data_IF_790984450685
#
_entry.id   IF_790984450685
#
_cell.length_a   1.000
_cell.length_b   1.000
_cell.length_c   1.000
_cell.angle_alpha   90.00
_cell.angle_beta   90.00
_cell.angle_gamma   90.00
#
_symmetry.space_group_name_H-M   'P 1'
#
loop_
_entity.id
_entity.type
_entity.pdbx_description
1 polymer ?
#
# COMPACT_ATOMS: atom_id res chain seq x y z
N UNK A 1 -11.42 8.57 -2.95
CA UNK A 1 -9.75 8.47 -2.34
C UNK A 1 -9.16 7.72 -2.06
N UNK A 2 -7.71 8.38 -2.44
CA UNK A 2 -6.52 7.33 -1.86
C UNK A 2 -6.17 7.84 -0.71
N UNK A 3 -5.65 6.92 0.18
CA UNK A 3 -4.94 7.46 1.54
C UNK A 3 -4.34 6.12 1.66
N UNK A 4 -3.12 6.71 2.42
CA UNK A 4 -2.28 5.65 2.91
C UNK A 4 -1.81 5.70 4.24
N UNK A 5 -2.22 4.82 5.40
CA UNK A 5 -2.43 5.37 6.93
C UNK A 5 -1.16 4.17 7.37
N UNK A 6 -0.18 4.77 8.26
CA UNK A 6 1.14 4.05 8.93
C UNK A 6 0.55 3.63 10.19
N UNK A 7 0.27 2.19 10.45
CA UNK A 7 -0.44 1.83 11.43
C UNK A 7 0.70 1.47 12.30
N UNK A 8 2.03 0.84 11.96
CA UNK A 8 3.45 0.78 12.70
C UNK A 8 4.05 0.92 12.03
N UNK A 9 5.31 1.63 12.48
CA UNK A 9 6.36 1.62 11.45
C UNK A 9 8.11 1.34 11.98
N UNK A 10 7.93 0.89 13.05
CA UNK A 10 8.86 -0.30 13.47
C UNK A 10 8.99 -1.06 12.92
N UNK A 11 10.46 -1.67 13.20
CA UNK A 11 11.09 -3.11 12.91
C UNK A 11 11.23 -3.78 13.94
N UNK A 12 11.06 -5.37 14.02
CA UNK A 12 11.61 -6.33 15.21
C UNK A 12 10.67 -6.30 16.03
N UNK A 13 10.53 -5.14 16.65
CA UNK A 13 9.87 -5.31 18.27
C UNK A 13 8.68 -3.99 18.42
N UNK A 14 7.65 -3.57 19.14
CA UNK A 14 7.13 -2.58 19.06
C UNK A 14 8.02 -1.89 20.28
N UNK A 15 7.90 -0.33 20.06
CA UNK A 15 8.49 0.66 21.41
C UNK A 15 7.35 1.78 21.65
N UNK A 16 8.08 2.80 22.90
CA UNK A 16 6.58 3.46 22.88
C UNK A 16 6.45 4.26 22.04
N UNK A 17 7.41 4.66 21.50
CA UNK A 17 7.12 5.43 19.98
C UNK A 17 6.19 4.46 18.51
N UNK A 18 6.75 3.47 18.45
CA UNK A 18 6.05 3.01 17.36
C UNK A 18 6.11 1.84 17.57
N UNK A 19 4.44 1.43 17.01
CA UNK A 19 4.42 -0.58 16.59
C UNK A 19 4.97 -0.70 15.28
N UNK A 20 5.05 -2.09 15.92
CA UNK A 20 5.63 -3.35 14.42
C UNK A 20 4.80 -2.85 13.07
N UNK A 21 5.03 -3.60 12.14
CA UNK A 21 4.45 -3.20 10.58
C UNK A 21 2.90 -3.29 10.23
N UNK A 22 2.61 -2.39 10.03
CA UNK A 22 0.88 -2.37 9.44
C UNK A 22 0.86 -1.27 8.73
N UNK A 23 0.54 -1.40 7.41
CA UNK A 23 0.12 -0.22 6.62
C UNK A 23 -1.64 -0.61 6.30
N UNK A 24 -2.49 0.49 6.64
CA UNK A 24 -3.55 0.64 6.12
C UNK A 24 -4.04 1.39 4.59
N UNK A 25 -4.31 1.00 3.54
CA UNK A 25 -4.38 1.48 2.18
C UNK A 25 -6.12 1.77 1.97
N UNK A 26 -6.15 3.19 2.24
CA UNK A 26 -8.10 3.40 2.25
C UNK A 26 -8.24 3.76 0.99
N UNK A 27 -8.82 2.89 -0.57
CA UNK A 27 -9.11 3.56 -1.71
C UNK A 27 -10.67 3.33 -1.98
N UNK A 28 -11.40 4.32 -2.01
CA UNK A 28 -12.99 4.38 -2.38
C UNK A 28 -14.16 3.77 -1.19
N UNK A 29 -13.41 4.08 0.16
CA UNK A 29 -14.30 3.15 1.52
C UNK A 29 -13.71 1.95 1.63
N UNK A 30 -12.83 1.02 0.64
CA UNK A 30 -12.21 -0.45 1.14
C UNK A 30 -11.30 0.35 2.05
N UNK A 31 -10.30 -1.28 2.74
CA UNK A 31 -9.22 -0.51 3.30
C UNK A 31 -8.98 -1.90 2.54
N UNK A 32 -7.21 -1.85 2.51
CA UNK A 32 -6.43 -3.07 1.98
C UNK A 32 -5.28 -2.80 3.38
N UNK A 33 -5.02 -3.94 3.73
CA UNK A 33 -3.87 -4.09 4.70
C UNK A 33 -3.02 -4.84 4.53
N UNK A 34 -2.11 -3.83 4.28
CA UNK A 34 -0.30 -4.75 4.47
C UNK A 34 0.43 -4.79 5.34
N UNK A 35 0.90 -5.76 5.60
CA UNK A 35 0.71 -6.24 7.29
C UNK A 35 0.30 -6.40 8.35
N UNK A 36 0.53 -7.60 8.85
CA UNK A 36 -0.34 -7.35 10.45
C UNK A 36 0.46 -7.77 11.72
N UNK A 37 1.52 -6.86 11.75
CA UNK A 37 1.81 -7.20 12.84
C UNK A 37 1.23 -7.10 14.66
N UNK A 38 1.83 -7.36 15.79
CA UNK A 38 1.42 -7.54 16.86
C UNK A 38 0.55 -5.75 17.40
N UNK A 39 -0.45 -5.85 18.04
CA UNK A 39 -0.91 -4.17 17.97
C UNK A 39 -1.44 -3.79 17.22
N UNK A 40 -1.47 -4.30 16.10
CA UNK A 40 -2.39 -3.64 14.60
C UNK A 40 -3.91 -3.49 14.98
N UNK A 41 -4.50 -3.95 15.57
CA UNK A 41 -6.07 -4.46 16.41
C UNK A 41 -6.20 -2.83 17.09
N UNK A 42 -5.21 -2.55 17.83
CA UNK A 42 -4.60 -1.45 18.76
C UNK A 42 -4.56 -0.17 17.96
N UNK A 43 -3.96 -0.34 17.08
CA UNK A 43 -3.39 0.97 16.57
C UNK A 43 -4.32 1.45 14.99
N UNK A 44 -5.08 0.09 14.59
CA UNK A 44 -6.20 0.49 13.98
C UNK A 44 -7.54 1.27 14.72
N UNK A 45 -8.06 0.66 15.78
CA UNK A 45 -8.91 1.52 16.61
C UNK A 45 -8.52 2.90 17.02
N UNK A 46 -6.93 3.23 17.00
CA UNK A 46 -6.69 4.59 17.64
C UNK A 46 -6.60 5.57 16.40
N UNK A 47 -6.21 5.09 14.94
CA UNK A 47 -6.65 5.56 14.07
C UNK A 47 -8.10 5.76 13.66
N UNK A 48 -9.19 5.03 14.24
CA UNK A 48 -10.26 5.46 13.57
C UNK A 48 -10.45 3.97 12.58
N UNK A 49 -9.68 3.20 12.25
CA UNK A 49 -10.24 2.71 11.52
C UNK A 49 -11.13 1.08 11.82
N UNK A 50 -11.90 0.90 11.30
CA UNK A 50 -12.83 -0.38 11.78
C UNK A 50 -12.01 -1.54 11.20
N UNK A 51 -11.51 -2.69 12.07
CA UNK A 51 -11.09 -4.00 11.50
C UNK A 51 -12.49 -4.52 10.38
N UNK A 52 -13.44 -4.21 10.62
CA UNK A 52 -14.76 -4.84 9.57
C UNK A 52 -14.68 -4.19 8.20
N UNK A 53 -14.49 -3.64 8.11
CA UNK A 53 -13.90 -2.71 7.03
C UNK A 53 -12.35 -2.83 6.15
N UNK A 54 -11.78 -3.90 6.46
CA UNK A 54 -10.94 -4.53 5.97
C UNK A 54 -10.97 -6.13 4.88
N UNK A 55 -11.40 -5.83 3.76
CA UNK A 55 -11.31 -6.68 3.01
C UNK A 55 -10.34 -8.04 2.80
N UNK A 56 -9.03 -7.34 2.71
CA UNK A 56 -7.57 -7.76 2.20
C UNK A 56 -6.77 -7.83 2.86
N UNK A 57 -6.17 -8.82 3.28
CA UNK A 57 -4.53 -8.47 3.85
C UNK A 57 -3.65 -8.98 3.14
N UNK A 58 -2.43 -8.62 2.75
CA UNK A 58 -1.52 -8.87 2.17
C UNK A 58 -0.11 -8.79 3.03
N UNK A 59 0.53 -9.92 3.44
CA UNK A 59 1.02 -10.14 4.10
C UNK A 59 2.67 -10.28 3.60
N UNK A 60 3.74 -9.36 3.59
CA UNK A 60 5.26 -9.69 3.08
C UNK A 60 5.80 -10.94 3.37
N UNK A 61 6.07 -11.17 4.21
CA UNK A 61 6.45 -12.23 4.96
C UNK A 61 5.85 -12.94 6.42
N UNK A 62 6.51 -14.02 6.27
CA UNK A 62 6.56 -14.59 8.20
C UNK A 62 7.13 -14.53 9.23
N UNK A 63 8.06 -13.20 9.93
CA UNK A 63 8.27 -13.33 10.41
C UNK A 63 7.54 -12.40 11.64
N UNK A 64 7.71 -12.20 13.00
CA UNK A 64 6.75 -12.21 14.18
C UNK A 64 5.64 -11.12 13.99
N UNK A 65 6.53 -9.69 13.75
CA UNK A 65 6.70 -8.34 13.40
C UNK A 65 5.43 -8.27 12.40
N UNK A 66 5.78 -8.99 11.48
CA UNK A 66 4.74 -8.28 10.06
C UNK A 66 3.05 -9.53 10.38
N UNK A 67 3.04 -10.46 11.29
CA UNK A 67 1.55 -11.13 10.99
C UNK A 67 1.03 -11.29 12.68
N UNK A 68 2.04 -11.68 12.96
CA UNK A 68 1.66 -11.80 14.62
C UNK A 68 0.16 -11.21 14.92
N UNK A 69 -0.30 -10.53 15.25
CA UNK A 69 -1.31 -9.48 14.71
C UNK A 69 -2.65 -10.39 14.11
N UNK A 70 -2.88 -10.94 13.30
CA UNK A 70 -3.93 -11.74 12.56
C UNK A 70 -4.37 -11.85 12.94
N UNK A 71 -3.83 -12.87 14.19
CA UNK A 71 -5.01 -13.94 14.94
C UNK A 71 -5.75 -12.99 15.62
N UNK A 72 -5.34 -11.80 16.45
CA UNK A 72 -6.13 -10.80 16.78
C UNK A 72 -6.99 -10.17 15.94
N UNK A 73 -6.27 -9.90 15.32
CA UNK A 73 -7.81 -9.16 14.13
C UNK A 73 -8.57 -10.12 13.40
N UNK A 74 -8.28 -11.37 13.33
CA UNK A 74 -9.40 -12.42 12.92
C UNK A 74 -10.35 -12.77 13.63
N UNK A 75 -10.09 -12.93 14.98
CA UNK A 75 -10.87 -13.35 16.19
C UNK A 75 -11.58 -12.06 16.80
N UNK A 76 -11.31 -10.69 16.55
CA UNK A 76 -12.24 -9.31 16.49
C UNK A 76 -13.17 -9.20 15.58
N UNK A 77 -12.79 -9.62 14.40
CA UNK A 77 -14.01 -9.59 13.33
C UNK A 77 -14.75 -10.88 13.56
N UNK A 78 -14.49 -11.66 14.23
CA UNK A 78 -15.69 -13.02 14.73
C UNK A 78 -16.17 -12.44 15.71
N UNK A 79 -15.68 -12.04 16.59
CA UNK A 79 -16.71 -11.51 17.74
C UNK A 79 -17.53 -10.53 17.95
N UNK A 80 -17.53 -9.55 16.44
CA UNK A 80 -18.08 -8.69 15.99
C UNK A 80 -19.32 -9.11 14.41
N UNK A 81 -19.15 -10.52 14.51
CA UNK A 81 -20.43 -11.31 13.58
C UNK A 81 -20.55 -10.88 12.47
N UNK A 82 -18.65 -10.86 12.04
CA UNK A 82 -18.59 -10.64 10.15
C UNK A 82 -19.25 -11.49 9.71
N UNK A 83 -19.54 -11.22 8.66
CA UNK A 83 -20.12 -11.58 7.63
C UNK A 83 -19.57 -11.64 6.17
N UNK A 84 -18.90 -10.68 5.79
CA UNK A 84 -18.32 -10.73 4.20
C UNK A 84 -16.59 -11.81 4.58
N UNK A 85 -16.21 -12.39 3.20
CA UNK A 85 -15.59 -13.04 3.14
C UNK A 85 -13.78 -11.67 3.42
N UNK A 86 -13.25 -12.49 4.79
CA UNK A 86 -11.76 -12.29 3.95
C UNK A 86 -10.63 -12.52 3.38
N UNK A 87 -10.02 -12.03 2.65
CA UNK A 87 -9.19 -12.47 1.92
C UNK A 87 -7.34 -12.13 2.40
N UNK A 88 -6.87 -13.29 2.87
CA UNK A 88 -5.14 -13.17 3.33
C UNK A 88 -4.69 -13.18 2.16
N UNK A 89 -3.52 -12.72 1.75
CA UNK A 89 -3.08 -12.90 0.57
C UNK A 89 -1.25 -12.81 0.94
N UNK A 90 -0.16 -13.95 0.80
CA UNK A 90 0.69 -13.85 1.40
C UNK A 90 1.77 -15.09 0.52
N UNK A 91 3.39 -14.87 0.61
CA UNK A 91 3.80 -15.72 -0.06
C UNK A 91 3.76 -17.00 0.73
N UNK A 92 4.72 -18.06 -0.55
CA UNK A 92 4.84 -19.44 -0.03
C UNK A 92 4.75 -19.93 1.32
N UNK A 93 3.46 -20.98 2.33
CA UNK A 93 3.49 -21.39 3.31
C UNK A 93 1.99 -20.71 4.46
N UNK A 94 1.94 -19.28 3.35
CA UNK A 94 0.59 -18.70 3.63
C UNK A 94 -0.83 -19.63 4.58
N UNK A 95 -0.92 -20.40 4.07
CA UNK A 95 -1.90 -21.61 3.85
C UNK A 95 -1.75 -22.20 5.23
N UNK A 96 -0.27 -22.68 5.82
CA UNK A 96 0.29 -23.61 6.60
C UNK A 96 -0.27 -22.12 7.84
N UNK A 97 0.82 -20.56 8.10
CA UNK A 97 0.56 -20.23 9.29
C UNK A 97 -0.95 -19.54 9.45
N UNK A 98 -1.53 -19.27 8.56
CA UNK A 98 -2.75 -18.68 8.48
C UNK A 98 -3.74 -20.41 9.39
N UNK A 99 -3.30 -21.42 9.10
CA UNK A 99 -3.97 -22.37 9.62
C UNK A 99 -4.20 -22.72 11.12
N UNK A 100 -2.32 -22.33 11.43
CA UNK A 100 -2.29 -22.43 12.64
C UNK A 100 -2.65 -21.47 13.60
N UNK A 101 -3.12 -20.29 13.27
CA UNK A 101 -3.98 -19.51 14.21
C UNK A 101 -5.50 -20.11 14.00
N UNK A 102 -5.81 -20.34 13.13
CA UNK A 102 -7.44 -20.90 12.96
C UNK A 102 -7.36 -22.19 13.98
N UNK A 103 -6.41 -22.60 13.90
CA UNK A 103 -6.31 -24.28 15.02
C UNK A 103 -6.42 -23.65 16.69
N UNK A 104 -5.69 -22.18 16.93
CA UNK A 104 -5.48 -21.83 18.68
C UNK A 104 -6.54 -21.61 18.82
N UNK A 105 -6.50 -21.74 20.31
CA UNK A 105 -7.89 -21.33 20.86
C UNK A 105 -9.28 -21.85 20.94
N UNK A 106 -9.97 -21.87 21.49
CA UNK A 106 -11.68 -21.72 21.47
C UNK A 106 -11.86 -20.85 20.31
N UNK A 107 -11.35 -20.82 19.36
CA UNK A 107 -12.03 -20.51 18.29
C UNK A 107 -12.35 -21.00 16.61
N UNK A 108 -14.01 -20.62 16.05
CA UNK A 108 -14.47 -21.03 15.10
C UNK A 108 -14.67 -20.00 14.03
N UNK A 109 -13.89 -19.76 12.83
CA UNK A 109 -14.45 -18.61 12.36
C UNK A 109 -16.24 -19.06 11.80
N UNK A 110 -16.71 -18.03 11.82
CA UNK A 110 -18.32 -17.61 11.72
C UNK A 110 -18.35 -16.89 10.25
N UNK A 111 -17.11 -16.42 9.46
CA UNK A 111 -17.38 -15.81 8.22
C UNK A 111 -16.06 -16.67 7.14
N UNK A 112 -16.37 -16.47 6.17
CA UNK A 112 -15.16 -17.45 4.87
C UNK A 112 -13.91 -16.53 4.83
N UNK A 113 -12.76 -17.30 5.21
CA UNK A 113 -11.14 -16.85 4.93
C UNK A 113 -10.76 -17.36 3.60
N UNK A 114 -10.83 -16.53 2.73
CA UNK A 114 -9.90 -16.90 1.53
C UNK A 114 -7.93 -16.90 1.73
N UNK A 115 -7.21 -17.95 1.93
CA UNK A 115 -6.19 -18.12 2.15
C UNK A 115 -5.56 -18.04 0.19
N UNK A 116 -4.51 -17.19 -0.08
CA UNK A 116 -4.10 -17.05 -1.43
C UNK A 116 -2.37 -17.21 -0.70
N UNK A 117 -2.01 -18.04 -1.08
CA UNK A 117 -0.47 -18.20 -1.37
C UNK A 117 0.05 -17.96 -2.85
N UNK A 118 0.91 -16.90 -2.64
CA UNK A 118 1.45 -15.99 -4.36
C UNK A 118 2.60 -16.35 -4.13
N UNK A 119 3.07 -16.43 -5.68
CA UNK A 119 4.47 -15.78 -6.32
C UNK A 119 4.40 -14.33 -6.82
N UNK A 120 4.95 -14.34 -8.30
CA UNK A 120 5.17 -13.24 -8.88
C UNK A 120 3.46 -13.10 -9.48
N UNK A 121 2.94 -12.56 -9.19
CA UNK A 121 1.19 -12.09 -9.47
C UNK A 121 0.87 -11.22 -9.83
N UNK A 122 -0.36 -10.69 -10.57
CA UNK A 122 -1.24 -9.50 -10.42
C UNK A 122 -2.32 -9.78 -10.54
N UNK A 123 -2.86 -9.12 -9.30
CA UNK A 123 -4.39 -9.44 -8.97
C UNK A 123 -5.29 -8.60 -9.56
N UNK A 124 -6.34 -8.78 -10.36
CA UNK A 124 -7.43 -7.80 -10.70
C UNK A 124 -8.52 -7.47 -9.67
N UNK A 125 -8.65 -6.75 -9.54
CA UNK A 125 -9.94 -5.87 -8.93
C UNK A 125 -10.77 -4.68 -8.94
N UNK A 126 -11.95 -4.54 -8.39
CA UNK A 126 -12.81 -3.49 -9.43
C UNK A 126 -11.77 -2.04 -9.08
N UNK A 127 -11.09 -1.20 -9.95
CA UNK A 127 -10.77 0.16 -9.74
C UNK A 127 -9.15 -0.05 -9.43
N UNK A 128 -8.70 -1.02 -9.71
CA UNK A 128 -7.25 -1.21 -9.14
C UNK A 128 -6.91 -2.68 -8.80
N UNK A 129 -5.25 -3.17 -8.69
CA UNK A 129 -4.78 -3.85 -9.40
C UNK A 129 -3.62 -3.99 -7.71
N UNK A 130 -3.35 -5.50 -7.80
CA UNK A 130 -2.41 -5.48 -6.48
C UNK A 130 -1.08 -6.31 -7.51
N UNK A 131 0.37 -6.00 -7.44
CA UNK A 131 1.07 -6.88 -8.29
C UNK A 131 2.00 -7.38 -6.99
N UNK A 132 2.31 -8.80 -7.01
CA UNK A 132 3.21 -8.74 -6.03
C UNK A 132 4.86 -9.76 -6.63
N UNK A 133 5.42 -9.59 -5.87
CA UNK A 133 6.98 -9.73 -6.61
C UNK A 133 8.19 -9.87 -5.67
N UNK A 134 9.07 -11.55 -6.03
CA UNK A 134 9.62 -11.68 -4.76
C UNK A 134 10.77 -10.74 -4.63
N UNK A 135 11.11 -10.47 -3.41
CA UNK A 135 12.68 -9.57 -2.73
C UNK A 135 13.01 -10.90 -2.49
N UNK A 136 14.09 -9.66 -1.53
CA UNK A 136 15.61 -10.80 -0.70
C UNK A 136 15.55 -10.71 0.69
N UNK A 137 15.43 -11.51 1.31
CA UNK A 137 15.08 -11.72 3.13
C UNK A 137 15.40 -12.62 3.48
N UNK A 138 15.90 -13.73 3.03
CA UNK A 138 16.11 -15.31 3.62
C UNK A 138 15.09 -16.14 3.89
N UNK A 139 14.24 -15.52 4.02
CA UNK A 139 12.54 -16.25 3.73
C UNK A 139 11.71 -16.21 2.66
N UNK A 140 10.51 -16.69 2.39
CA UNK A 140 9.70 -16.25 1.58
C UNK A 140 9.46 -15.02 1.85
N UNK A 141 9.96 -14.27 0.95
CA UNK A 141 9.10 -12.72 1.02
C UNK A 141 8.71 -11.85 -0.19
N UNK A 142 7.89 -11.48 -0.01
CA UNK A 142 6.84 -10.72 -1.18
C UNK A 142 7.03 -9.26 -1.01
N UNK A 143 7.71 -8.46 -1.79
CA UNK A 143 7.04 -7.23 -2.02
C UNK A 143 5.88 -6.73 -2.87
N UNK A 144 4.62 -5.59 -2.58
CA UNK A 144 3.63 -5.45 -3.52
C UNK A 144 3.57 -4.24 -4.17
N UNK A 145 2.89 -3.69 -5.13
CA UNK A 145 2.69 -2.78 -5.55
C UNK A 145 0.96 -2.51 -6.26
N UNK A 146 0.27 -1.88 -5.49
CA UNK A 146 -1.38 -0.88 -5.96
C UNK A 146 -1.19 -0.30 -6.26
N UNK A 147 -1.69 -0.74 -8.10
CA UNK A 147 -2.15 0.47 -9.22
C UNK A 147 -3.43 0.26 -9.13
N UNK A 148 -3.85 2.07 -8.92
CA UNK A 148 -5.06 2.20 -9.44
C UNK A 148 -5.22 1.94 -11.12
N UNK A 149 -6.25 1.97 -11.18
CA UNK A 149 -6.82 1.57 -12.74
C UNK A 149 -6.71 3.23 -13.62
N UNK A 150 -6.02 3.27 -14.85
CA UNK A 150 -6.04 4.50 -15.72
C UNK A 150 -7.35 5.30 -15.88
N UNK A 151 -7.56 5.92 -15.51
CA UNK A 151 -8.98 6.74 -15.53
C UNK A 151 -8.78 7.45 -17.51
N UNK A 152 -9.94 7.58 -17.54
CA UNK A 152 -10.20 8.11 -19.48
C UNK A 152 -9.86 10.25 -18.77
N UNK A 153 -9.90 10.15 -19.59
CA UNK A 153 -9.79 11.78 -19.38
C UNK A 153 -10.94 12.63 -19.24
N UNK A 154 -11.19 13.92 -18.57
CA UNK A 154 -11.93 14.69 -18.82
C UNK A 154 -12.66 14.58 -19.91
N UNK A 155 -14.05 15.06 -20.10
CA UNK A 155 -14.73 15.47 -21.15
C UNK A 155 -14.24 17.27 -20.85
N UNK A 156 -13.99 17.34 -22.77
CA UNK A 156 -13.14 18.83 -22.91
C UNK A 156 -14.54 19.75 -23.61
N UNK A 157 -15.30 20.55 -22.81
CA UNK A 157 -16.45 21.56 -23.46
C UNK A 157 -16.05 21.77 -25.14
N UNK A 158 -14.98 21.98 -25.06
CA UNK A 158 -14.61 22.54 -26.59
C UNK A 158 -14.39 21.85 -27.40
N UNK A 159 -14.20 20.70 -27.27
CA UNK A 159 -13.94 19.54 -27.86
C UNK A 159 -15.67 19.05 -28.51
N UNK A 160 -16.48 18.66 -27.48
CA UNK A 160 -17.60 18.74 -27.37
C UNK A 160 -18.48 19.26 -28.28
N UNK A 161 -18.20 20.96 -27.73
CA UNK A 161 -18.91 21.41 -28.74
C UNK A 161 -18.59 21.66 -30.13
N UNK A 162 -17.60 21.15 -30.83
CA UNK A 162 -17.26 20.94 -32.29
C UNK A 162 -18.39 19.66 -32.91
N UNK A 163 -18.73 19.01 -32.12
CA UNK A 163 -19.69 18.05 -32.67
C UNK A 163 -20.86 18.23 -32.27
N UNK A 164 -21.32 19.19 -31.79
CA UNK A 164 -22.58 19.91 -30.90
C UNK A 164 -23.15 19.18 -30.25
N UNK A 165 -22.33 18.51 -28.98
CA UNK A 165 -22.59 17.63 -28.11
C UNK A 165 -22.68 18.55 -26.69
N UNK A 166 -23.63 18.23 -25.93
CA UNK A 166 -23.98 19.42 -24.91
C UNK A 166 -24.73 18.26 -23.68
N UNK A 167 -23.54 17.96 -22.90
CA UNK A 167 -23.97 17.09 -21.59
C UNK A 167 -25.31 15.61 -22.10
N UNK A 168 -25.44 15.42 -21.10
CA UNK A 168 -26.62 14.32 -20.59
C UNK A 168 -26.76 12.98 -21.20
N UNK A 169 -27.74 12.38 -21.61
CA UNK A 169 -27.34 10.68 -21.95
C UNK A 169 -26.54 10.45 -23.15
N UNK A 170 -26.55 10.99 -23.67
CA UNK A 170 -25.37 10.51 -25.08
C UNK A 170 -24.11 10.68 -24.63
N UNK A 171 -24.14 11.33 -23.51
CA UNK A 171 -22.30 11.22 -23.46
C UNK A 171 -22.14 9.79 -22.54
N UNK A 172 -23.18 9.62 -21.17
CA UNK A 172 -23.11 8.61 -21.06
C UNK A 172 -23.22 7.13 -22.07
N UNK A 173 -24.19 7.13 -23.36
CA UNK A 173 -24.05 6.15 -24.05
C UNK A 173 -22.42 6.03 -24.61
N UNK A 174 -21.87 7.29 -25.09
CA UNK A 174 -20.68 7.64 -25.41
C UNK A 174 -19.32 7.14 -24.18
N UNK A 175 -19.44 7.21 -23.24
CA UNK A 175 -18.71 6.73 -21.56
C UNK A 175 -18.93 5.18 -22.05
N UNK A 176 -20.24 4.56 -22.06
CA UNK A 176 -20.25 2.84 -21.87
C UNK A 176 -19.91 2.43 -23.52
N UNK A 177 -20.32 2.98 -24.24
CA UNK A 177 -19.88 2.11 -26.02
C UNK A 177 -18.40 2.20 -26.51
N UNK A 178 -17.41 3.82 -25.80
CA UNK A 178 -16.62 4.01 -26.79
C UNK A 178 -16.20 5.07 -27.85
N UNK A 179 -17.51 4.61 -27.77
CA UNK A 179 -18.07 5.76 -29.62
C UNK A 179 -19.34 5.31 -30.15
N UNK A 180 -20.13 6.57 -30.56
CA UNK A 180 -21.48 6.59 -31.19
C UNK A 180 -21.32 7.26 -32.35
N UNK A 181 -22.49 6.99 -32.92
CA UNK A 181 -23.09 7.52 -34.36
C UNK A 181 -23.92 8.97 -33.45
N UNK A 182 -23.54 10.24 -34.26
CA UNK A 182 -24.11 11.43 -34.12
C UNK A 182 -24.12 12.42 -34.94
N UNK A 183 -25.48 12.86 -35.45
CA UNK A 183 -25.56 13.80 -36.83
C UNK A 183 -24.97 12.91 -38.14
N UNK A 184 -25.07 11.83 -38.08
CA UNK A 184 -24.25 10.84 -39.48
C UNK A 184 -22.83 11.23 -39.27
N UNK A 185 -22.31 11.20 -38.31
CA UNK A 185 -20.66 11.20 -37.62
C UNK A 185 -20.08 9.69 -36.69
N UNK A 186 -19.40 9.41 -36.64
CA UNK A 186 -19.29 8.89 -35.58
C UNK A 186 -17.55 8.96 -34.76
N UNK A 187 -18.52 9.23 -33.83
CA UNK A 187 -17.80 10.12 -32.49
C UNK A 187 -17.13 9.34 -31.32
N UNK A 188 -15.65 8.95 -30.87
CA UNK A 188 -15.07 8.49 -29.85
C UNK A 188 -15.10 9.33 -29.19
N UNK A 189 -14.34 7.85 -27.83
CA UNK A 189 -14.83 9.19 -26.79
C UNK A 189 -13.76 10.23 -26.62
N UNK A 190 -12.12 9.38 -27.53
CA UNK A 190 -11.35 10.09 -27.26
C UNK A 190 -11.11 11.86 -27.96
N UNK A 191 -12.10 11.64 -29.26
CA UNK A 191 -12.17 13.21 -30.09
C UNK A 191 -12.77 13.69 -28.79
N UNK A 192 -13.64 13.52 -27.61
CA UNK A 192 -14.19 14.72 -27.16
C UNK A 192 -13.70 14.90 -25.57
N UNK A 193 -12.32 14.05 -25.25
CA UNK A 193 -12.09 13.71 -24.22
C UNK A 193 -10.22 14.04 -24.18
N UNK A 194 -10.22 14.84 -22.57
CA UNK A 194 -8.15 14.97 -23.12
C UNK A 194 -7.50 13.60 -22.33
N UNK A 195 -6.16 13.74 -21.92
CA UNK A 195 -5.20 12.94 -22.25
C UNK A 195 -6.05 11.77 -20.89
N UNK A 196 -5.72 10.39 -21.25
CA UNK A 196 -6.16 9.65 -20.12
C UNK A 196 -5.24 10.24 -18.99
N UNK A 197 -5.91 9.90 -17.46
CA UNK A 197 -5.17 10.11 -16.36
C UNK A 197 -4.33 8.77 -15.75
N UNK A 198 -3.15 8.85 -15.81
CA UNK A 198 -2.56 7.46 -14.95
C UNK A 198 -3.31 7.53 -13.48
N UNK A 199 -3.47 6.45 -12.75
CA UNK A 199 -3.86 5.69 -11.79
C UNK A 199 -2.94 5.80 -10.59
N UNK A 200 -3.10 6.21 -9.73
CA UNK A 200 -1.97 6.47 -8.59
C UNK A 200 -1.36 5.03 -8.28
N UNK A 201 0.40 4.86 -7.84
CA UNK A 201 0.89 3.55 -7.81
C UNK A 201 1.89 3.68 -6.48
N UNK A 202 1.43 2.61 -5.93
CA UNK A 202 2.19 2.91 -4.58
C UNK A 202 2.71 1.53 -4.18
N UNK A 203 4.14 1.32 -4.42
CA UNK A 203 5.07 0.48 -3.96
C UNK A 203 5.44 0.06 -2.54
N UNK A 204 5.16 -1.12 -1.75
CA UNK A 204 5.72 -1.74 -0.47
C UNK A 204 6.54 -2.86 -0.64
N UNK A 205 7.49 -2.46 -0.36
CA UNK A 205 8.64 -3.85 -0.49
C UNK A 205 8.56 -4.81 0.37
N UNK A 206 7.79 -4.46 1.73
CA UNK A 206 8.39 -5.44 2.59
C UNK A 206 9.94 -5.53 3.22
N UNK A 207 9.81 -6.34 4.26
CA UNK A 207 11.70 -6.20 4.42
C UNK A 207 12.46 -6.89 3.01
N UNK A 208 13.65 -6.07 3.08
CA UNK A 208 14.17 -7.04 1.91
C UNK A 208 16.06 -6.03 1.69
N UNK A 209 16.47 -7.08 1.67
CA UNK A 209 17.77 -6.33 0.81
C UNK A 209 17.35 -4.91 -0.49
N UNK A 210 18.62 -4.38 -1.12
CA UNK A 210 18.56 -4.12 -2.17
C UNK A 210 18.38 -4.44 -3.21
N UNK A 211 17.63 -4.90 -4.30
CA UNK A 211 17.61 -6.08 -5.02
C UNK A 211 16.75 -4.96 -6.78
N UNK A 212 17.39 -5.30 -7.54
CA UNK A 212 16.62 -4.84 -9.00
C UNK A 212 15.39 -5.07 -9.27
N UNK A 213 15.09 -6.11 -8.79
CA UNK A 213 13.46 -6.09 -8.22
C UNK A 213 12.83 -5.09 -8.30
N UNK A 214 13.18 -4.56 -7.17
CA UNK A 214 12.61 -3.72 -6.12
C UNK A 214 12.50 -2.32 -7.48
N UNK A 215 13.39 -2.11 -7.63
CA UNK A 215 13.50 -0.84 -8.70
C UNK A 215 12.57 -0.96 -10.00
N UNK A 216 12.59 -2.07 -10.71
CA UNK A 216 11.82 -2.32 -11.56
C UNK A 216 10.38 -2.39 -11.25
N UNK A 217 9.80 -2.93 -10.01
CA UNK A 217 8.60 -2.99 -9.49
C UNK A 217 8.10 -1.36 -9.16
N UNK A 218 9.08 -0.69 -8.59
CA UNK A 218 8.73 0.57 -8.14
C UNK A 218 8.81 1.85 -9.05
N UNK A 219 9.64 1.13 -10.41
CA UNK A 219 9.24 2.33 -11.39
C UNK A 219 8.24 3.70 -11.50
N UNK A 220 8.66 4.46 -11.51
CA UNK A 220 7.71 5.78 -11.75
C UNK A 220 6.58 5.99 -10.54
N UNK A 221 6.80 4.88 -9.12
CA UNK A 221 6.13 5.06 -8.20
C UNK A 221 5.83 6.54 -7.78
N UNK A 222 3.73 7.08 -7.24
CA UNK A 222 3.84 8.35 -6.72
C UNK A 222 4.35 7.78 -5.19
N UNK A 223 4.11 6.38 -4.55
CA UNK A 223 4.95 6.74 -3.48
C UNK A 223 5.37 5.31 -3.57
N UNK A 224 7.03 4.90 -3.27
CA UNK A 224 7.83 4.24 -2.66
C UNK A 224 7.67 3.88 -1.03
N UNK A 225 7.01 2.79 -0.31
CA UNK A 225 7.68 2.38 0.69
C UNK A 225 8.35 1.60 0.86
N UNK A 226 9.63 1.80 1.31
CA UNK A 226 11.01 1.05 1.04
C UNK A 226 11.67 0.83 2.37
N UNK A 227 11.94 -0.73 2.83
CA UNK A 227 12.74 -0.91 4.16
C UNK A 227 14.16 0.08 4.11
N UNK A 228 14.29 0.37 5.19
CA UNK A 228 15.33 1.55 5.36
C UNK A 228 15.50 1.08 7.12
N UNK A 229 15.64 -0.23 7.69
CA UNK A 229 16.00 -0.50 8.42
C UNK A 229 17.39 0.34 9.55
N UNK A 230 18.43 0.38 8.71
CA UNK A 230 19.39 1.08 9.23
C UNK A 230 20.11 2.20 8.39
N UNK A 231 20.75 2.96 9.26
CA UNK A 231 21.94 3.85 8.37
C UNK A 231 22.97 3.56 7.70
N UNK A 232 23.51 2.45 8.22
CA UNK A 232 24.87 2.43 7.78
C UNK A 232 24.73 0.75 7.51
N UNK A 233 25.92 0.18 6.81
CA UNK A 233 25.88 -1.76 6.34
C UNK A 233 26.20 -2.36 7.52
N UNK A 234 27.15 -1.50 8.13
CA UNK A 234 27.81 -2.03 9.99
C UNK A 234 26.71 -2.02 10.49
N UNK A 235 25.91 -1.52 10.97
CA UNK A 235 24.68 -1.68 11.29
C UNK A 235 23.88 -2.81 11.04
N UNK A 236 23.87 -2.65 9.82
CA UNK A 236 22.62 -3.68 9.32
C UNK A 236 23.71 -5.12 9.15
N UNK A 237 25.09 -5.84 9.71
CA UNK A 237 25.90 -6.51 9.51
C UNK A 237 25.11 -7.62 8.50
N UNK A 238 24.83 -8.92 9.02
CA UNK A 238 24.61 -10.12 8.10
C UNK A 238 22.92 -10.25 8.01
N UNK A 239 22.07 -9.25 8.53
CA UNK A 239 20.82 -9.51 8.25
C UNK A 239 20.37 -9.06 6.59
N UNK A 240 19.34 -9.39 6.52
CA UNK A 240 18.63 -9.24 5.02
C UNK A 240 17.73 -7.85 4.75
N UNK A 241 17.97 -6.76 5.46
CA UNK A 241 17.43 -5.56 4.83
C UNK A 241 18.24 -4.85 4.53
N UNK A 242 17.50 -3.35 3.96
CA UNK A 242 18.59 -2.52 3.70
C UNK A 242 18.43 -1.10 4.20
N UNK A 243 19.81 -0.37 3.97
CA UNK A 243 20.19 0.85 4.47
C UNK A 243 19.55 1.88 3.99
N UNK A 244 19.68 3.28 4.77
CA UNK A 244 18.66 4.60 3.88
C UNK A 244 19.54 4.76 3.14
N UNK A 245 20.52 5.02 2.80
CA UNK A 245 21.67 5.17 1.64
C UNK A 245 21.27 4.63 0.28
N UNK A 246 20.89 2.96 0.67
CA UNK A 246 20.64 1.75 -0.29
C UNK A 246 18.92 2.20 -1.01
N UNK A 247 17.90 2.38 0.02
CA UNK A 247 16.67 3.01 -0.15
C UNK A 247 16.53 4.15 -0.98
N UNK A 248 17.42 5.48 -0.77
CA UNK A 248 17.48 6.39 -1.28
C UNK A 248 18.10 6.43 -2.75
N UNK A 249 18.91 5.35 -2.84
CA UNK A 249 19.33 5.18 -4.40
C UNK A 249 18.69 4.44 -5.31
N UNK A 250 17.59 3.25 -4.57
CA UNK A 250 16.72 2.57 -5.28
C UNK A 250 16.32 3.55 -6.11
N UNK A 251 15.25 4.09 -4.95
CA UNK A 251 14.25 5.77 -5.01
C UNK A 251 14.76 6.06 -6.29
N UNK A 252 16.12 6.80 -6.16
CA UNK A 252 16.21 7.83 -7.69
C UNK A 252 16.54 6.90 -8.98
N UNK A 253 16.95 5.61 -8.73
CA UNK A 253 17.03 5.06 -9.83
C UNK A 253 15.65 4.44 -10.61
N UNK A 254 14.49 4.31 -9.98
CA UNK A 254 13.54 3.95 -10.35
C UNK A 254 12.81 5.54 -10.11
N UNK A 255 12.92 6.47 -10.26
CA UNK A 255 12.37 7.74 -10.15
C UNK A 255 10.65 7.93 -9.40
N UNK A 256 11.08 7.63 -8.43
CA UNK A 256 10.19 7.33 -7.20
C UNK A 256 9.85 9.23 -7.00
N UNK A 257 8.63 9.66 -6.70
CA UNK A 257 8.15 10.72 -6.45
C UNK A 257 8.24 10.88 -5.43
N UNK A 258 8.05 10.19 -4.25
CA UNK A 258 7.98 10.09 -2.56
C UNK A 258 8.71 8.57 -2.39
N UNK A 259 9.69 8.54 -1.52
CA UNK A 259 10.08 7.20 -0.57
C UNK A 259 9.84 7.80 0.53
N UNK A 260 9.45 6.59 1.22
CA UNK A 260 8.82 6.72 2.64
C UNK A 260 9.92 5.34 3.33
N UNK A 261 11.16 6.22 4.23
CA UNK A 261 12.07 5.17 5.06
C UNK A 261 11.11 4.54 6.04
N UNK A 262 10.85 2.80 5.55
CA UNK A 262 10.26 2.23 6.80
C UNK A 262 10.72 1.45 7.26
N UNK A 263 10.55 0.75 8.11
CA UNK A 263 10.98 -0.39 9.33
C UNK A 263 12.11 0.14 9.65
N UNK A 264 12.29 1.32 10.57
CA UNK A 264 13.34 1.89 11.28
C UNK A 264 13.61 0.96 12.55
N UNK A 265 14.77 0.83 12.44
CA UNK A 265 15.45 0.25 13.86
C UNK A 265 14.91 0.59 15.20
N UNK A 266 14.42 -0.34 15.94
CA UNK A 266 14.42 0.61 16.95
C UNK A 266 15.57 0.87 17.89
N UNK A 267 17.03 0.90 17.74
CA UNK A 267 18.40 1.99 18.35
C UNK A 267 18.34 3.05 18.01
N UNK A 268 17.34 3.62 16.99
CA UNK A 268 17.50 5.40 16.69
C UNK A 268 16.26 6.19 17.21
N UNK A 269 16.62 6.89 17.71
CA UNK A 269 15.62 7.68 17.75
C UNK A 269 15.06 8.68 16.15
N UNK A 270 13.66 8.93 16.68
CA UNK A 270 13.47 9.69 15.49
C UNK A 270 14.47 10.73 14.65
N UNK A 271 14.75 11.53 15.42
CA UNK A 271 16.34 12.67 15.76
C UNK A 271 16.95 12.07 14.76
N UNK A 272 17.58 11.21 15.14
CA UNK A 272 19.47 10.62 15.02
C UNK A 272 18.81 9.81 13.28
N UNK A 273 17.88 9.28 13.40
CA UNK A 273 17.74 8.60 12.06
C UNK A 273 17.17 10.04 10.86
N UNK A 274 16.46 10.89 11.30
CA UNK A 274 16.06 11.68 10.30
C UNK A 274 17.07 12.81 9.46
N UNK A 275 18.42 12.59 10.71
CA UNK A 275 19.51 13.50 10.52
C UNK A 275 20.40 12.06 9.26
N UNK A 276 20.26 10.99 9.83
CA UNK A 276 20.82 10.19 8.96
C UNK A 276 20.35 10.22 7.74
N UNK A 277 18.91 10.10 7.41
CA UNK A 277 18.63 10.19 6.15
C UNK A 277 18.38 11.69 5.09
N UNK A 278 18.51 12.43 5.81
CA UNK A 278 18.82 13.81 5.56
C UNK A 278 20.30 13.73 4.64
N UNK A 279 20.90 13.43 5.69
CA UNK A 279 22.54 13.14 4.99
C UNK A 279 22.64 12.09 3.78
N UNK A 280 22.00 10.88 3.96
CA UNK A 280 22.18 10.00 2.99
C UNK A 280 21.02 9.86 1.60
N UNK A 281 19.73 10.19 1.85
CA UNK A 281 18.77 10.78 0.55
C UNK A 281 19.02 11.98 -0.48
N UNK A 282 20.34 12.91 -0.23
CA UNK A 282 20.36 14.30 -1.10
C UNK A 282 19.30 14.96 -1.68
N UNK A 283 19.14 14.75 -2.54
CA UNK A 283 17.88 15.17 -3.71
C UNK A 283 16.68 14.71 -3.60
N UNK A 284 17.04 13.39 -2.86
CA UNK A 284 15.43 12.66 -2.93
C UNK A 284 14.20 13.03 -2.23
N UNK A 285 13.03 13.02 -2.38
CA UNK A 285 11.91 13.34 -2.16
C UNK A 285 11.88 12.26 -1.14
N UNK A 286 11.77 12.33 0.19
CA UNK A 286 11.46 11.59 1.41
C UNK A 286 10.86 11.90 2.29
N UNK A 287 10.42 11.36 3.20
CA UNK A 287 9.43 10.89 4.34
C UNK A 287 10.49 9.48 5.62
N UNK A 288 9.95 10.34 6.82
CA UNK A 288 10.63 8.91 7.84
C UNK A 288 9.09 9.27 8.37
N UNK A 289 8.41 8.14 8.05
CA UNK A 289 6.88 7.80 8.87
C UNK A 289 7.04 7.48 10.35
N UNK A 290 5.78 8.30 10.79
CA UNK A 290 5.61 7.82 11.80
C UNK A 290 3.83 6.95 12.04
N UNK A 291 4.02 6.29 13.44
CA UNK A 291 2.80 6.03 13.63
C UNK A 291 1.86 6.98 13.28
N UNK A 292 0.54 6.56 12.52
CA UNK A 292 -0.63 7.54 12.31
C UNK A 292 -0.31 8.98 11.18
N UNK A 293 0.56 8.64 10.52
CA UNK A 293 0.97 9.55 9.58
C UNK A 293 0.21 9.18 8.22
N UNK A 294 -0.93 9.70 7.62
CA UNK A 294 -1.86 9.71 6.78
C UNK A 294 -1.30 10.44 5.40
N UNK A 295 -1.04 9.65 4.13
CA UNK A 295 -0.45 10.42 3.41
C UNK A 295 -2.02 10.45 2.26
N UNK A 296 -2.55 11.73 1.61
CA UNK A 296 -3.52 11.43 1.09
C UNK A 296 -3.26 11.58 -0.20
N UNK A 297 -3.46 11.28 -1.52
CA UNK A 297 -3.10 11.79 -2.87
C UNK A 297 -4.28 12.41 -2.88
N UNK A 298 -3.56 13.49 -4.05
CA UNK A 298 -4.06 14.78 -4.47
C UNK A 298 -3.61 15.27 -5.66
N UNK A 299 -4.05 15.66 -6.84
CA UNK A 299 -3.37 15.98 -8.06
C UNK A 299 -2.05 15.66 -8.10
N UNK A 300 -1.65 14.37 -8.05
CA UNK A 300 -0.43 13.93 -8.12
C UNK A 300 0.74 14.16 -7.07
N UNK A 301 0.19 14.60 -5.77
CA UNK A 301 1.29 14.53 -4.63
C UNK A 301 0.39 13.73 -3.55
N UNK A 302 1.36 13.68 -2.17
CA UNK A 302 1.07 12.93 -1.11
C UNK A 302 0.85 14.25 -0.21
N UNK A 303 -0.40 14.56 0.31
CA UNK A 303 -0.22 15.48 1.75
C UNK A 303 -0.12 14.88 2.69
N UNK A 304 0.93 15.02 3.20
CA UNK A 304 0.78 14.46 5.04
C UNK A 304 0.78 14.72 6.03
N UNK A 305 -0.30 14.14 7.17
CA UNK A 305 -0.84 14.82 8.46
C UNK A 305 -0.74 13.67 9.14
N UNK A 306 -0.79 13.94 10.56
CA UNK A 306 -0.55 12.92 11.27
C UNK A 306 -1.92 13.02 12.00
N UNK A 307 -2.31 11.82 12.61
CA UNK A 307 -3.90 11.42 13.18
C UNK A 307 -3.69 12.07 14.96
N UNK A 308 -2.73 12.42 15.15
CA UNK A 308 -2.92 12.34 16.61
C UNK A 308 -1.95 13.69 16.82
N UNK A 309 -1.60 14.58 16.17
CA UNK A 309 -1.74 15.73 16.15
C UNK A 309 -2.63 16.92 15.59
N UNK A 310 -3.62 16.43 14.84
CA UNK A 310 -5.00 16.73 14.46
C UNK A 310 -6.17 16.53 15.24
N UNK A 311 -6.29 16.49 16.69
CA UNK A 311 -6.99 16.09 17.09
C UNK A 311 -6.61 15.60 18.84
N UNK A 312 -6.27 16.96 19.38
CA UNK A 312 -6.40 17.13 20.80
C UNK A 312 -7.85 17.22 21.24
#
# INVERSE_FOLDING_TARGET
MLEVIFLGTGGIMPTRERNVPAIALRYNGEILLFDAGEGTVRQMNTAGLSPMKVDKIFITHFHGDHYLGLAALIQTMNLWNRERPLHIYGPKYTFEFVQNFLKTGFFRPGFDIHIHELGESRLKFNGYEVWSFGVEHGVPALGYVFKERDKRGKFLPEKLARYGLSGGPVLGKLEREGRIEWKGRIIHLEDVTGPRRRGVKVAYTGDTRPTERVRLFSEGADLLIHDATYLSPEHRGDSYHSTVGEACEVARRCSAKLLALFHRAFRYSYEEYLEGARFHCGDVNFLVPRDFDVLTHRAGKFDVRNLLEDGG
#
